data_IF_328973477896
#
_entry.id   IF_328973477896
#
_cell.length_a   1.000
_cell.length_b   1.000
_cell.length_c   1.000
_cell.angle_alpha   90.00
_cell.angle_beta   90.00
_cell.angle_gamma   90.00
#
_symmetry.space_group_name_H-M   'P 1'
#
loop_
_entity.id
_entity.type
_entity.pdbx_description
1 polymer ?
#
# COMPACT_ATOMS: atom_id res chain seq x y z
N UNK A 1 -1.01 -12.21 -1.23
CA UNK A 1 -1.28 -11.24 -2.63
C UNK A 1 -2.68 -11.70 -3.82
N UNK A 2 -2.98 -10.81 -4.36
CA UNK A 2 -4.32 -10.88 -5.17
C UNK A 2 -4.25 -11.67 -5.85
N UNK A 3 -3.37 -12.19 -6.97
CA UNK A 3 -3.84 -13.13 -7.71
C UNK A 3 -3.75 -14.71 -7.45
N UNK A 4 -4.03 -14.62 -5.67
CA UNK A 4 -4.17 -15.90 -5.41
C UNK A 4 -6.03 -16.20 -5.22
N UNK A 5 -6.37 -15.04 -5.48
CA UNK A 5 -7.76 -14.59 -4.75
C UNK A 5 -8.59 -15.63 -5.95
N UNK A 6 -9.77 -16.27 -5.76
CA UNK A 6 -10.34 -17.16 -6.66
C UNK A 6 -10.73 -16.60 -8.01
N UNK A 7 -11.94 -15.12 -8.06
CA UNK A 7 -11.96 -14.57 -8.50
C UNK A 7 -10.90 -14.33 -9.90
N UNK A 8 -9.51 -13.82 -9.36
CA UNK A 8 -8.71 -13.58 -10.25
C UNK A 8 -7.91 -14.31 -11.11
N UNK A 9 -8.15 -15.66 -10.86
CA UNK A 9 -7.48 -16.52 -11.75
C UNK A 9 -7.47 -16.56 -13.21
N UNK A 10 -8.96 -16.26 -13.86
CA UNK A 10 -9.05 -15.80 -15.17
C UNK A 10 -7.95 -14.51 -16.14
N UNK A 11 -8.02 -13.46 -15.09
CA UNK A 11 -7.46 -12.26 -15.64
C UNK A 11 -5.65 -12.98 -15.59
N UNK A 12 -5.45 -13.55 -14.51
CA UNK A 12 -3.90 -13.76 -13.60
C UNK A 12 -3.67 -14.30 -14.92
N UNK A 13 -4.16 -15.63 -15.47
CA UNK A 13 -3.48 -16.55 -16.80
C UNK A 13 -4.19 -16.00 -18.16
N UNK A 14 -4.77 -14.87 -18.07
CA UNK A 14 -5.05 -14.11 -19.65
C UNK A 14 -3.94 -12.87 -19.80
N UNK A 15 -3.51 -12.87 -18.76
CA UNK A 15 -2.55 -11.71 -18.42
C UNK A 15 -0.73 -12.52 -18.47
N UNK A 16 -0.37 -13.71 -18.47
CA UNK A 16 0.28 -14.72 -18.51
C UNK A 16 0.54 -15.09 -19.65
N UNK A 17 -0.74 -15.34 -20.42
CA UNK A 17 -0.27 -15.92 -21.77
C UNK A 17 0.21 -14.58 -23.04
N UNK A 18 -0.34 -13.41 -22.34
CA UNK A 18 -0.46 -12.60 -23.16
C UNK A 18 0.78 -11.15 -23.08
N UNK A 19 1.06 -11.36 -21.81
CA UNK A 19 2.11 -10.07 -21.44
C UNK A 19 3.47 -10.90 -21.30
N UNK A 20 4.75 -10.23 -21.88
CA UNK A 20 5.64 -10.87 -21.19
C UNK A 20 6.16 -10.33 -19.82
N UNK A 21 7.40 -11.15 -19.27
CA UNK A 21 8.00 -10.50 -17.95
C UNK A 21 7.82 -8.84 -17.66
N UNK A 22 8.60 -8.60 -18.76
CA UNK A 22 9.49 -6.97 -18.75
C UNK A 22 8.12 -6.09 -19.16
N UNK A 23 7.17 -6.13 -20.10
CA UNK A 23 5.44 -5.23 -20.00
C UNK A 23 4.85 -5.25 -18.55
N UNK A 24 5.16 -6.52 -18.01
CA UNK A 24 4.26 -6.71 -16.25
C UNK A 24 5.30 -5.51 -15.80
N UNK A 25 6.66 -6.07 -15.14
CA UNK A 25 7.02 -5.27 -14.57
C UNK A 25 7.54 -3.55 -14.37
N UNK A 26 7.20 -3.46 -16.29
CA UNK A 26 7.10 -1.96 -16.67
C UNK A 26 5.68 -1.19 -16.34
N UNK A 27 4.81 -1.75 -16.35
CA UNK A 27 3.43 -1.71 -16.21
C UNK A 27 2.88 -1.33 -14.12
N UNK A 28 3.40 -2.51 -13.63
CA UNK A 28 3.69 -2.41 -11.85
C UNK A 28 3.94 -0.97 -11.67
N UNK A 29 5.43 -0.90 -12.88
CA UNK A 29 5.70 0.34 -12.06
C UNK A 29 5.36 1.63 -12.03
N UNK A 30 4.76 1.60 -13.52
CA UNK A 30 3.95 2.57 -14.02
C UNK A 30 2.79 2.98 -13.29
N UNK A 31 2.06 1.88 -12.58
CA UNK A 31 0.64 2.22 -12.20
C UNK A 31 1.16 2.50 -10.83
N UNK A 32 2.12 2.28 -9.73
CA UNK A 32 2.83 2.43 -8.40
C UNK A 32 3.35 4.09 -8.53
N UNK A 33 3.60 4.67 -10.05
CA UNK A 33 4.02 5.81 -9.92
C UNK A 33 2.97 7.00 -9.98
N UNK A 34 2.18 6.50 -10.95
CA UNK A 34 0.77 6.86 -10.93
C UNK A 34 -0.24 7.08 -9.49
N UNK A 35 -0.31 5.49 -8.94
CA UNK A 35 -1.06 5.72 -7.36
C UNK A 35 -0.16 6.95 -6.60
N UNK A 36 1.15 7.14 -6.54
CA UNK A 36 1.98 7.98 -5.77
C UNK A 36 1.83 9.37 -6.21
N UNK A 37 1.78 10.08 -7.40
CA UNK A 37 1.07 11.28 -8.26
C UNK A 37 -0.84 11.37 -7.36
N UNK A 38 -1.17 10.52 -7.66
CA UNK A 38 -2.87 10.59 -7.12
C UNK A 38 -2.77 10.51 -5.72
N UNK A 39 -1.95 9.94 -4.85
CA UNK A 39 -1.99 10.13 -3.59
C UNK A 39 -1.53 11.78 -2.70
N UNK A 40 -0.51 12.35 -3.74
CA UNK A 40 0.07 13.16 -3.81
C UNK A 40 -0.60 14.57 -3.78
N UNK A 41 -1.55 14.79 -5.11
CA UNK A 41 -2.83 15.50 -5.57
C UNK A 41 -3.72 15.49 -4.48
N UNK A 42 -4.18 14.70 -3.87
CA UNK A 42 -5.03 14.23 -2.91
C UNK A 42 -4.88 14.08 -1.47
N UNK A 43 -3.34 15.17 -0.67
CA UNK A 43 -3.05 14.70 -0.08
C UNK A 43 -3.79 14.90 1.27
N UNK A 44 -4.95 15.84 1.28
CA UNK A 44 -5.59 16.83 2.30
C UNK A 44 -6.88 15.54 2.56
N UNK A 45 -7.27 15.19 1.49
CA UNK A 45 -8.57 14.28 1.52
C UNK A 45 -7.93 13.12 1.57
N UNK A 46 -6.98 12.40 1.40
CA UNK A 46 -6.41 10.89 2.21
C UNK A 46 -5.99 11.37 3.40
N UNK A 47 -5.36 12.61 4.03
CA UNK A 47 -5.13 12.39 5.09
C UNK A 47 -6.30 12.40 6.21
N UNK A 48 -7.16 13.41 5.80
CA UNK A 48 -8.61 13.13 6.85
C UNK A 48 -9.13 11.86 6.45
N UNK A 49 -9.55 11.17 5.70
CA UNK A 49 -9.97 9.97 5.36
C UNK A 49 -9.22 8.66 5.88
N UNK A 50 -7.81 8.84 6.39
CA UNK A 50 -6.90 7.83 7.36
C UNK A 50 -6.86 7.97 8.66
N UNK A 51 -7.03 9.48 8.93
CA UNK A 51 -7.03 10.13 10.38
C UNK A 51 -8.39 9.56 10.75
N UNK A 52 -9.69 9.54 10.47
CA UNK A 52 -10.97 9.24 10.59
C UNK A 52 -10.84 7.55 10.46
N UNK A 53 -10.23 6.74 9.43
CA UNK A 53 -9.99 5.39 9.70
C UNK A 53 -9.04 4.85 10.63
N UNK A 54 -8.35 5.84 11.47
CA UNK A 54 -7.34 5.53 12.56
C UNK A 54 -8.10 5.05 13.66
N UNK A 55 -9.38 6.04 14.09
CA UNK A 55 -10.46 6.00 15.40
C UNK A 55 -11.13 5.17 14.93
N UNK A 56 -11.76 4.81 14.01
CA UNK A 56 -12.93 3.84 13.52
C UNK A 56 -12.85 2.69 13.87
N UNK A 57 -13.93 1.33 14.01
CA UNK A 57 -13.54 0.28 14.16
C UNK A 57 -13.98 -0.57 13.02
N UNK A 58 -13.15 -0.26 12.04
CA UNK A 58 -13.61 -1.20 10.75
C UNK A 58 -13.41 -2.69 10.70
N UNK A 59 -12.62 -3.68 11.74
CA UNK A 59 -12.38 -4.70 11.89
C UNK A 59 -12.18 -5.38 13.16
N UNK A 60 -12.15 -6.74 13.25
CA UNK A 60 -12.38 -6.79 14.51
C UNK A 60 -10.64 -7.27 15.24
N UNK A 61 -10.47 -6.60 16.28
CA UNK A 61 -8.96 -7.04 16.56
C UNK A 61 -8.13 -7.51 16.36
N UNK A 62 -8.96 -9.25 16.17
CA UNK A 62 -7.93 -10.41 15.80
C UNK A 62 -7.85 -10.31 14.49
N UNK A 63 -8.47 -9.66 13.58
CA UNK A 63 -8.00 -9.59 12.05
C UNK A 63 -7.11 -8.38 12.21
N UNK A 64 -6.98 -7.21 12.89
CA UNK A 64 -6.20 -6.34 13.14
C UNK A 64 -4.74 -6.65 13.33
N UNK A 65 -4.94 -7.39 14.35
CA UNK A 65 -3.33 -8.32 14.89
C UNK A 65 -3.21 -9.11 13.70
N UNK A 66 -3.62 -10.17 13.54
CA UNK A 66 -3.95 -10.81 12.26
C UNK A 66 -2.91 -10.61 11.15
N UNK A 67 -3.01 -9.34 10.28
CA UNK A 67 -2.68 -9.03 9.33
C UNK A 67 -1.55 -7.87 9.63
N UNK A 68 -1.63 -7.08 10.77
CA UNK A 68 -0.28 -6.51 11.15
C UNK A 68 0.85 -7.32 11.15
N UNK A 69 0.70 -8.43 11.43
CA UNK A 69 1.86 -9.38 12.01
C UNK A 69 2.19 -10.16 10.31
N UNK A 70 0.87 -10.62 9.74
CA UNK A 70 1.39 -10.92 8.82
C UNK A 70 1.75 -10.00 7.46
N UNK A 71 1.53 -8.59 7.43
CA UNK A 71 2.48 -7.37 6.75
C UNK A 71 4.05 -7.46 7.41
N UNK A 72 4.43 -7.87 8.40
CA UNK A 72 5.57 -7.61 9.46
C UNK A 72 6.80 -8.68 8.92
N UNK A 73 6.36 -9.95 8.76
CA UNK A 73 7.02 -11.04 7.99
C UNK A 73 6.66 -10.96 6.50
N UNK A 74 5.68 -10.06 5.78
CA UNK A 74 5.58 -10.75 4.60
C UNK A 74 6.71 -9.17 3.75
N UNK A 75 7.35 -8.19 4.49
CA UNK A 75 8.12 -7.02 3.94
C UNK A 75 9.78 -7.60 5.05
N UNK A 76 9.71 -9.06 5.25
CA UNK A 76 10.59 -9.45 5.72
C UNK A 76 11.43 -9.60 7.22
N UNK A 77 10.59 -8.67 8.44
CA UNK A 77 10.47 -7.94 9.47
C UNK A 77 11.06 -6.96 9.74
N UNK A 78 11.61 -5.83 8.37
CA UNK A 78 12.60 -4.99 8.17
C UNK A 78 11.58 -3.72 8.84
N UNK A 79 10.44 -3.84 8.56
CA UNK A 79 9.39 -2.63 8.98
C UNK A 79 8.70 -2.74 10.56
N UNK A 80 9.44 -2.66 11.08
CA UNK A 80 8.72 -2.51 12.90
C UNK A 80 7.64 -1.39 12.98
N UNK A 81 6.74 -0.87 12.26
CA UNK A 81 6.31 0.12 11.88
C UNK A 81 5.27 -0.30 12.52
N UNK A 82 4.88 -1.67 11.16
CA UNK A 82 3.37 -2.30 11.57
C UNK A 82 3.37 -3.17 13.11
N UNK A 83 4.31 -3.91 13.48
CA UNK A 83 3.53 -4.42 14.71
C UNK A 83 3.10 -3.08 16.02
N UNK A 84 3.43 -2.06 15.56
CA UNK A 84 2.90 -0.84 16.18
C UNK A 84 1.30 -0.14 16.09
N UNK A 85 0.91 -0.64 15.00
CA UNK A 85 -0.28 -0.52 14.60
C UNK A 85 -1.31 -1.29 15.30
N UNK A 86 -2.27 -0.40 15.70
CA UNK A 86 -3.75 -0.59 16.69
C UNK A 86 -4.66 -0.55 15.85
N UNK A 87 -5.36 -0.12 14.88
CA UNK A 87 -6.32 -0.09 14.21
C UNK A 87 -5.88 -0.22 12.65
N UNK A 88 -7.16 -0.56 11.80
CA UNK A 88 -7.12 -0.59 9.99
C UNK A 88 -6.52 0.53 9.43
N UNK A 89 -7.24 1.72 9.65
CA UNK A 89 -6.66 3.18 9.49
C UNK A 89 -5.02 3.10 9.49
N UNK A 90 -4.17 2.76 10.57
CA UNK A 90 -2.65 2.63 10.97
C UNK A 90 -2.43 1.67 10.40
N UNK A 91 -2.64 0.67 9.57
CA UNK A 91 -2.05 -0.44 9.02
C UNK A 91 -2.17 0.03 7.38
N UNK A 92 -3.29 0.43 6.77
CA UNK A 92 -3.46 0.58 5.36
C UNK A 92 -3.02 1.99 5.26
N UNK A 93 -2.13 2.91 6.42
CA UNK A 93 -1.47 4.25 6.41
C UNK A 93 0.54 3.98 6.25
N UNK A 94 0.49 2.85 6.99
CA UNK A 94 1.64 2.39 7.08
C UNK A 94 2.42 1.60 5.87
N UNK A 95 1.22 0.75 5.28
CA UNK A 95 1.31 -0.19 4.27
C UNK A 95 1.31 1.03 3.11
N UNK A 96 0.85 1.54 2.60
CA UNK A 96 0.76 3.10 1.67
C UNK A 96 2.39 3.50 1.90
N UNK A 97 2.61 4.03 3.06
CA UNK A 97 3.86 4.66 3.25
C UNK A 97 5.38 3.76 2.72
N UNK A 98 5.11 2.24 2.72
CA UNK A 98 6.50 0.82 2.53
C UNK A 98 6.19 0.81 1.06
N UNK A 99 4.78 1.09 0.59
CA UNK A 99 4.55 0.20 -0.75
C UNK A 99 5.72 1.55 -1.62
N UNK A 100 4.55 2.65 -1.01
CA UNK A 100 4.60 3.91 -2.13
C UNK A 100 6.18 4.90 -2.21
N UNK A 101 7.15 4.66 -1.18
CA UNK A 101 8.44 5.36 -0.52
C UNK A 101 9.02 5.95 -1.53
N UNK A 102 9.78 4.45 -2.87
CA UNK A 102 10.09 4.76 -3.78
C UNK A 102 9.59 5.79 -4.45
N UNK A 103 8.35 6.04 -4.63
CA UNK A 103 7.94 7.46 -5.58
C UNK A 103 7.32 8.25 -5.31
N UNK A 104 7.31 8.39 -4.03
CA UNK A 104 6.87 9.71 -3.26
C UNK A 104 8.32 10.50 -3.31
N UNK A 105 9.24 9.65 -3.13
CA UNK A 105 10.92 10.70 -3.22
C UNK A 105 11.01 11.32 -4.23
N UNK A 106 10.27 10.70 -5.17
CA UNK A 106 10.66 11.43 -6.89
C UNK A 106 9.62 12.23 -7.04
N UNK A 107 9.20 12.98 -6.51
CA UNK A 107 7.65 13.65 -6.40
C UNK A 107 8.41 14.82 -5.62
N UNK A 108 8.63 16.20 -6.66
CA UNK A 108 9.24 17.05 -6.55
C UNK A 108 8.65 18.35 -4.99
N UNK A 109 7.90 17.89 -4.78
CA UNK A 109 6.93 18.84 -4.32
C UNK A 109 6.92 18.28 -2.63
N UNK A 110 7.20 17.11 -2.19
CA UNK A 110 7.30 16.32 -1.35
C UNK A 110 8.71 16.32 -0.30
N UNK A 111 9.60 16.89 -1.16
CA UNK A 111 11.10 17.15 -0.17
C UNK A 111 11.45 18.26 0.56
N UNK A 112 9.95 19.31 -0.05
CA UNK A 112 10.44 21.08 1.25
C UNK A 112 9.16 20.55 2.59
N UNK A 113 8.51 19.16 2.84
CA UNK A 113 7.74 19.08 3.88
C UNK A 113 7.52 17.89 4.99
N UNK A 114 8.72 17.15 4.16
CA UNK A 114 8.76 16.12 5.52
C UNK A 114 9.86 16.47 6.71
N UNK A 115 10.03 17.63 6.74
CA UNK A 115 11.38 18.33 7.72
C UNK A 115 10.11 19.11 9.04
N UNK A 116 8.70 18.89 8.66
CA UNK A 116 7.62 19.47 10.20
C UNK A 116 7.30 18.12 10.87
#
# INVERSE_FOLDING_TARGET
MPQFFKENHALVDLSLKLLNKDSIEQYQTEERTLVAFRLASARYRIKALLDIMTVDTISTPDKVNQLKEELYQFYQEKNMGFKRCHSMGEIVKMNLKQTLRKNLLLIPKIQSRFGD
#
